data_IF_422575862285
#
_entry.id   IF_422575862285
#
_cell.length_a   1.000
_cell.length_b   1.000
_cell.length_c   1.000
_cell.angle_alpha   90.00
_cell.angle_beta   90.00
_cell.angle_gamma   90.00
#
_symmetry.space_group_name_H-M   'P 1'
#
loop_
_entity.id
_entity.type
_entity.pdbx_description
1 polymer ?
#
# COMPACT_ATOMS: atom_id res chain seq x y z
N UNK A 1 37.04 41.67 44.83
CA UNK A 1 37.86 40.62 43.96
C UNK A 1 37.15 39.77 43.43
N UNK A 2 36.52 38.81 42.36
CA UNK A 2 35.75 37.47 41.71
C UNK A 2 35.63 36.66 42.76
N UNK A 3 34.44 36.28 42.59
CA UNK A 3 34.32 34.94 43.07
C UNK A 3 33.35 34.02 42.28
N UNK A 4 33.48 33.80 41.17
CA UNK A 4 32.23 32.80 40.24
C UNK A 4 32.32 31.22 41.37
N UNK A 5 31.05 31.16 41.43
CA UNK A 5 30.71 30.01 42.07
C UNK A 5 30.07 29.07 40.86
N UNK A 6 30.39 28.44 40.35
CA UNK A 6 29.65 27.89 39.15
C UNK A 6 29.11 26.80 39.47
N UNK A 7 27.82 26.92 39.52
CA UNK A 7 26.33 25.90 39.80
C UNK A 7 26.65 24.72 38.86
N UNK A 8 26.79 24.06 38.94
CA UNK A 8 27.02 23.05 38.72
C UNK A 8 25.50 22.08 38.48
N UNK A 9 24.89 22.13 37.71
CA UNK A 9 23.45 22.08 37.60
C UNK A 9 23.38 19.88 36.93
N UNK A 10 22.85 19.29 37.91
CA UNK A 10 23.71 18.12 38.00
C UNK A 10 22.05 17.75 38.08
N UNK A 11 21.82 17.35 35.74
CA UNK A 11 20.42 17.48 35.50
C UNK A 11 20.47 15.37 35.83
N UNK A 12 19.58 15.48 36.70
CA UNK A 12 19.13 14.04 37.59
C UNK A 12 18.92 12.90 36.46
N UNK A 13 19.02 12.15 35.98
CA UNK A 13 19.11 10.76 35.29
C UNK A 13 17.63 10.61 34.82
N UNK A 14 17.09 10.47 33.53
CA UNK A 14 15.50 10.08 33.62
C UNK A 14 15.08 9.39 34.73
N UNK A 15 15.93 8.18 34.88
CA UNK A 15 15.50 6.72 35.59
C UNK A 15 15.00 7.67 37.20
N UNK A 16 15.67 8.52 37.83
CA UNK A 16 15.25 9.13 39.02
C UNK A 16 14.30 9.82 39.27
N UNK A 17 13.59 10.47 37.89
CA UNK A 17 12.12 11.22 37.53
C UNK A 17 11.35 10.42 37.78
N UNK A 18 11.56 9.27 37.03
CA UNK A 18 10.47 8.37 36.67
C UNK A 18 9.99 7.69 38.03
N UNK A 19 11.21 7.24 38.53
CA UNK A 19 11.12 7.20 40.32
C UNK A 19 9.78 7.67 41.40
N UNK A 20 10.37 8.77 41.10
CA UNK A 20 9.58 10.04 42.18
C UNK A 20 8.13 10.18 41.86
N UNK A 21 7.66 10.03 40.37
CA UNK A 21 6.55 10.25 39.52
C UNK A 21 5.81 8.87 40.38
N UNK A 22 6.34 7.83 40.18
CA UNK A 22 5.70 6.44 40.14
C UNK A 22 5.48 6.07 42.12
N UNK A 23 6.36 6.70 42.94
CA UNK A 23 6.31 6.63 44.29
C UNK A 23 4.67 7.81 44.43
N UNK A 24 4.86 9.22 43.70
CA UNK A 24 3.94 10.04 43.68
C UNK A 24 2.22 9.71 44.06
N UNK A 25 2.22 8.52 42.62
CA UNK A 25 0.89 7.97 42.18
C UNK A 25 0.81 6.96 42.77
N UNK A 26 1.74 6.13 44.09
CA UNK A 26 1.66 5.00 45.47
C UNK A 26 1.27 5.62 46.58
N UNK A 27 1.80 6.73 46.65
CA UNK A 27 1.02 8.08 47.77
C UNK A 27 2.67 7.55 49.27
N UNK A 28 3.51 7.30 48.59
CA UNK A 28 4.66 6.31 49.37
C UNK A 28 5.62 7.92 49.91
N UNK A 29 6.06 8.28 51.27
CA UNK A 29 6.99 9.47 51.37
C UNK A 29 8.35 9.43 51.18
N UNK A 30 8.68 10.15 50.49
CA UNK A 30 9.95 10.13 49.73
C UNK A 30 11.37 10.52 50.80
N UNK A 31 12.66 10.09 50.63
CA UNK A 31 13.71 10.39 51.86
C UNK A 31 14.64 11.34 51.04
N UNK A 32 14.51 12.26 51.97
CA UNK A 32 15.89 13.05 51.87
C UNK A 32 16.31 13.92 50.89
N UNK A 33 16.48 13.77 49.40
CA UNK A 33 17.13 14.12 48.08
C UNK A 33 15.94 15.22 47.52
N UNK A 34 14.84 15.51 47.94
CA UNK A 34 13.75 16.00 47.14
C UNK A 34 13.70 17.04 47.93
N UNK A 35 15.04 18.35 48.08
CA UNK A 35 14.94 20.00 48.80
C UNK A 35 14.09 20.46 47.76
N UNK A 36 13.49 20.62 46.73
CA UNK A 36 13.35 21.69 45.89
C UNK A 36 12.36 21.90 45.30
N UNK A 37 11.48 20.62 45.27
CA UNK A 37 9.89 20.90 45.16
C UNK A 37 8.74 21.29 46.76
N UNK A 38 8.38 21.89 45.92
CA UNK A 38 6.47 22.26 47.04
C UNK A 38 5.52 21.43 46.35
N UNK A 39 4.78 20.64 47.28
CA UNK A 39 4.08 19.45 46.71
C UNK A 39 2.95 19.96 46.23
N UNK A 40 2.51 21.44 45.50
CA UNK A 40 1.41 21.79 44.99
C UNK A 40 2.52 21.83 43.33
N UNK A 41 3.98 22.02 42.89
CA UNK A 41 4.84 22.28 41.83
C UNK A 41 4.84 20.86 41.09
N UNK A 42 4.90 19.75 42.29
CA UNK A 42 4.87 18.33 41.76
C UNK A 42 3.72 17.88 40.76
N UNK A 43 2.38 18.44 41.45
CA UNK A 43 1.04 17.90 40.75
C UNK A 43 0.83 18.33 39.92
N UNK A 44 0.87 19.53 39.37
CA UNK A 44 1.28 20.32 38.32
C UNK A 44 2.23 19.66 37.16
N UNK A 45 3.27 19.48 37.74
CA UNK A 45 4.37 18.90 36.87
C UNK A 45 3.87 17.51 36.36
N UNK A 46 3.45 16.52 36.73
CA UNK A 46 3.00 15.32 36.52
C UNK A 46 1.86 15.31 36.28
N UNK A 47 0.87 16.45 35.88
CA UNK A 47 -0.12 16.49 35.22
C UNK A 47 0.12 16.57 33.89
N UNK A 48 1.07 18.23 33.38
CA UNK A 48 1.44 18.30 32.57
C UNK A 48 2.32 17.05 31.82
N UNK A 49 3.32 16.56 32.03
CA UNK A 49 3.65 15.55 31.78
C UNK A 49 2.92 14.03 31.50
N UNK A 50 1.88 13.94 32.10
CA UNK A 50 0.71 13.11 31.87
C UNK A 50 -0.06 13.47 30.49
N UNK A 51 0.07 14.70 30.40
CA UNK A 51 -1.36 15.08 29.01
C UNK A 51 0.17 14.94 28.41
N UNK A 52 1.34 15.66 27.92
CA UNK A 52 2.16 15.17 27.24
C UNK A 52 2.19 14.06 26.69
N UNK A 53 2.35 12.96 27.40
CA UNK A 53 2.58 11.44 27.20
C UNK A 53 1.33 11.04 26.52
N UNK A 54 0.04 11.86 27.01
CA UNK A 54 -1.01 11.48 26.44
C UNK A 54 -1.33 12.17 24.93
N UNK A 55 -0.81 13.14 24.63
CA UNK A 55 -0.33 13.99 23.42
C UNK A 55 0.30 13.24 22.40
N UNK A 56 1.73 12.28 23.20
CA UNK A 56 2.55 11.46 22.70
C UNK A 56 1.73 10.18 21.77
N UNK A 57 0.94 9.70 22.87
CA UNK A 57 0.62 8.24 22.11
C UNK A 57 -0.74 8.87 21.42
N UNK A 58 -1.41 9.59 21.32
CA UNK A 58 -2.40 10.05 19.97
C UNK A 58 -1.37 10.31 18.59
N UNK A 59 0.02 10.03 18.81
CA UNK A 59 0.63 9.92 17.66
C UNK A 59 1.24 8.49 17.19
N UNK A 60 0.39 7.98 17.37
CA UNK A 60 0.83 6.71 17.04
C UNK A 60 -0.01 5.47 16.60
N UNK A 61 -1.20 5.59 15.62
CA UNK A 61 -1.90 4.64 14.88
C UNK A 61 -0.74 4.16 13.92
N UNK A 62 0.10 3.41 14.61
CA UNK A 62 0.69 2.12 13.33
C UNK A 62 -0.35 1.41 12.71
N UNK A 63 -0.41 1.08 11.31
CA UNK A 63 -1.23 0.41 10.22
C UNK A 63 -1.44 -1.34 11.21
N UNK A 64 -2.96 -1.17 11.33
CA UNK A 64 -3.48 -2.39 11.37
C UNK A 64 -3.94 -2.40 10.47
N UNK A 65 -4.18 -2.78 9.08
CA UNK A 65 -4.66 -2.74 7.89
C UNK A 65 -6.23 -3.86 8.41
N UNK A 66 -7.09 -3.27 8.08
CA UNK A 66 -8.54 -3.82 8.08
C UNK A 66 -8.59 -3.32 6.15
N UNK A 67 -9.61 -3.72 5.26
CA UNK A 67 -9.54 -3.08 4.32
C UNK A 67 -10.17 -1.70 4.61
N UNK A 68 -9.43 -0.54 4.71
CA UNK A 68 -9.93 0.71 4.30
C UNK A 68 -10.83 1.35 3.99
N UNK A 69 -11.96 1.41 3.86
CA UNK A 69 -13.40 1.63 3.32
C UNK A 69 -12.82 2.06 1.67
N UNK A 70 -12.22 2.87 2.05
CA UNK A 70 -11.56 3.47 0.56
C UNK A 70 -11.01 2.36 -0.34
N UNK A 71 -9.82 1.78 0.05
CA UNK A 71 -9.52 0.87 -0.53
C UNK A 71 -10.59 -0.15 -1.43
N UNK A 72 -11.49 -0.83 -0.68
CA UNK A 72 -12.83 -1.67 -0.92
C UNK A 72 -13.44 -0.93 -1.85
N UNK A 73 -13.37 0.58 -1.54
CA UNK A 73 -15.23 0.93 -2.89
C UNK A 73 -14.21 1.23 -4.18
N UNK A 74 -12.72 1.52 -4.03
CA UNK A 74 -12.13 1.81 -5.40
C UNK A 74 -11.86 0.04 -6.06
N UNK A 75 -11.62 -1.05 -5.35
CA UNK A 75 -11.69 -2.22 -5.84
C UNK A 75 -12.74 -2.77 -6.41
N UNK A 76 -14.01 -2.22 -5.69
CA UNK A 76 -15.38 -2.63 -6.10
C UNK A 76 -15.44 -1.47 -7.72
N UNK A 77 -14.97 -0.57 -7.53
CA UNK A 77 -15.41 0.63 -8.79
C UNK A 77 -14.79 -0.35 -9.90
N UNK A 78 -13.69 -0.80 -9.60
CA UNK A 78 -12.57 -1.06 -10.69
C UNK A 78 -13.56 -2.72 -11.25
N UNK A 79 -13.62 -2.98 -10.03
CA UNK A 79 -14.67 -4.25 -10.98
C UNK A 79 -15.95 -3.72 -11.72
N UNK A 80 -16.31 -3.16 -11.07
CA UNK A 80 -17.80 -2.65 -12.26
C UNK A 80 -17.37 -2.08 -13.56
N UNK A 81 -16.28 -1.57 -13.41
CA UNK A 81 -15.66 -0.47 -14.81
C UNK A 81 -15.19 -2.15 -15.69
N UNK A 82 -14.46 -2.88 -15.26
CA UNK A 82 -13.99 -4.16 -15.82
C UNK A 82 -15.49 -4.87 -16.40
N UNK A 83 -16.64 -5.04 -15.50
CA UNK A 83 -17.65 -5.52 -15.82
C UNK A 83 -18.90 -4.81 -17.26
N UNK A 84 -18.76 -3.76 -17.37
CA UNK A 84 -18.76 -2.52 -18.19
C UNK A 84 -18.56 -3.01 -19.42
N UNK A 85 -16.73 -2.90 -19.32
CA UNK A 85 -16.25 -3.01 -20.40
C UNK A 85 -16.49 -4.40 -21.57
N UNK A 86 -16.88 -5.66 -20.10
CA UNK A 86 -17.27 -6.78 -20.44
C UNK A 86 -18.22 -7.12 -21.22
N UNK A 87 -19.14 -6.34 -20.85
CA UNK A 87 -20.51 -6.24 -21.56
C UNK A 87 -20.59 -5.67 -22.54
N UNK A 88 -19.38 -4.68 -22.59
CA UNK A 88 -19.45 -3.89 -24.33
C UNK A 88 -18.95 -5.03 -25.09
N UNK A 89 -18.09 -5.56 -24.99
CA UNK A 89 -17.18 -7.26 -25.69
C UNK A 89 -18.29 -8.15 -26.09
N UNK A 90 -19.16 -8.52 -24.80
CA UNK A 90 -20.07 -9.77 -25.37
C UNK A 90 -21.50 -9.35 -26.04
N UNK A 91 -21.40 -7.56 -26.35
CA UNK A 91 -22.54 -6.98 -27.16
C UNK A 91 -21.95 -6.62 -28.14
N UNK A 92 -21.14 -7.16 -28.44
CA UNK A 92 -20.08 -6.78 -30.20
C UNK A 92 -19.79 -5.14 -29.96
N UNK A 93 -20.08 -4.32 -28.96
CA UNK A 93 -19.44 -3.21 -29.14
C UNK A 93 -18.38 -2.49 -29.03
N UNK A 94 -17.53 -3.42 -30.36
CA UNK A 94 -15.76 -3.17 -29.69
C UNK A 94 -14.96 -1.44 -29.79
N UNK A 95 -15.57 -0.83 -30.79
CA UNK A 95 -15.41 0.35 -30.44
C UNK A 95 -15.71 0.84 -29.20
N UNK A 96 -16.67 1.08 -28.61
CA UNK A 96 -17.01 1.34 -27.56
C UNK A 96 -16.05 0.72 -25.85
N UNK A 97 -16.17 -0.74 -26.57
CA UNK A 97 -14.98 -1.38 -25.73
C UNK A 97 -13.87 -0.95 -25.76
N UNK A 98 -13.00 -0.51 -26.69
CA UNK A 98 -11.95 -0.40 -26.98
C UNK A 98 -11.42 1.27 -26.51
N UNK A 99 -12.67 2.00 -26.76
CA UNK A 99 -12.03 3.39 -26.29
C UNK A 99 -12.41 2.95 -24.23
N UNK A 100 -13.11 1.98 -23.65
CA UNK A 100 -13.52 1.61 -22.35
C UNK A 100 -12.42 1.61 -21.81
N UNK A 101 -11.51 0.27 -22.34
CA UNK A 101 -10.45 -0.07 -21.81
C UNK A 101 -9.04 0.73 -22.08
N UNK A 102 -9.45 1.32 -23.25
CA UNK A 102 -8.12 2.47 -23.19
C UNK A 102 -8.20 3.24 -22.24
N UNK A 103 -9.06 4.07 -21.94
CA UNK A 103 -9.06 4.42 -20.24
C UNK A 103 -8.79 3.48 -19.47
N UNK A 104 -9.23 2.63 -19.00
CA UNK A 104 -8.74 1.85 -18.21
C UNK A 104 -7.45 1.84 -17.92
N UNK A 105 -6.98 1.83 -19.16
CA UNK A 105 -5.13 1.10 -19.06
C UNK A 105 -4.15 2.52 -18.88
N UNK A 106 -4.90 3.38 -18.63
CA UNK A 106 -3.90 4.74 -18.41
C UNK A 106 -4.09 4.85 -16.97
N UNK A 107 -5.15 4.17 -16.46
CA UNK A 107 -4.84 4.30 -14.69
C UNK A 107 -4.47 2.95 -14.10
N UNK A 108 -4.57 1.48 -14.89
CA UNK A 108 -3.76 0.63 -14.76
C UNK A 108 -2.97 0.25 -15.70
N UNK A 109 -1.99 0.61 -15.97
CA UNK A 109 -1.12 -0.17 -17.05
C UNK A 109 -0.52 -1.26 -17.10
N UNK A 110 -0.18 -1.86 -15.96
CA UNK A 110 0.29 -3.00 -16.02
C UNK A 110 -0.50 -4.34 -15.52
N UNK A 111 -1.96 -3.64 -15.76
CA UNK A 111 -2.88 -5.04 -15.57
C UNK A 111 -3.37 -5.75 -16.63
N UNK A 112 -2.86 -7.00 -16.64
CA UNK A 112 -2.72 -8.62 -17.75
C UNK A 112 -4.39 -8.21 -18.36
N UNK A 113 -5.65 -8.26 -17.49
CA UNK A 113 -6.89 -8.41 -17.46
C UNK A 113 -7.25 -7.32 -18.83
N UNK A 114 -6.88 -5.83 -18.25
CA UNK A 114 -7.26 -4.82 -18.72
C UNK A 114 -6.87 -5.31 -20.57
N UNK A 115 -5.53 -5.61 -20.58
CA UNK A 115 -4.75 -5.63 -21.53
C UNK A 115 -5.23 -6.65 -22.48
N UNK A 116 -5.36 -7.40 -21.73
CA UNK A 116 -6.32 -8.60 -22.73
C UNK A 116 -7.26 -8.19 -23.55
N UNK A 117 -8.40 -7.58 -22.51
CA UNK A 117 -9.49 -6.98 -22.96
C UNK A 117 -9.42 -5.91 -24.01
N UNK A 118 -8.69 -5.20 -24.14
CA UNK A 118 -8.73 -4.32 -25.01
C UNK A 118 -7.65 -4.86 -26.22
N UNK A 119 -6.96 -5.97 -25.74
CA UNK A 119 -6.33 -6.66 -27.38
C UNK A 119 -7.12 -7.75 -27.69
N UNK A 120 -8.71 -7.56 -27.47
CA UNK A 120 -9.26 -9.04 -27.58
C UNK A 120 -11.20 -7.88 -29.03
N UNK A 121 -10.81 -6.43 -28.10
CA UNK A 121 -11.73 -5.33 -29.00
C UNK A 121 -10.79 -4.73 -30.54
N UNK A 122 -9.37 -4.72 -30.34
CA UNK A 122 -8.78 -4.84 -31.49
C UNK A 122 -8.72 -5.93 -32.65
N UNK A 123 -8.32 -6.90 -32.04
CA UNK A 123 -8.98 -7.87 -32.92
C UNK A 123 -9.73 -8.08 -33.47
N UNK A 124 -11.25 -8.06 -32.68
CA UNK A 124 -12.79 -8.27 -33.29
C UNK A 124 -12.80 -7.02 -34.33
N UNK A 125 -11.86 -5.58 -34.44
CA UNK A 125 -11.85 -4.59 -35.03
C UNK A 125 -11.16 -4.51 -36.57
N UNK A 126 -10.33 -6.25 -36.68
CA UNK A 126 -9.39 -6.36 -37.75
C UNK A 126 -7.98 -5.18 -37.62
N UNK A 127 -7.66 -4.53 -36.39
CA UNK A 127 -6.88 -4.04 -36.08
C UNK A 127 -5.35 -4.83 -35.43
N UNK A 128 -5.14 -5.61 -35.86
CA UNK A 128 -4.24 -6.69 -35.68
C UNK A 128 -3.05 -6.57 -34.95
N UNK A 129 -2.32 -5.01 -35.56
CA UNK A 129 -1.28 -4.73 -35.26
C UNK A 129 -0.88 -4.64 -33.53
N UNK A 130 -2.27 -3.86 -33.34
CA UNK A 130 -2.58 -3.08 -32.34
C UNK A 130 -2.95 -4.24 -31.04
N UNK A 131 -4.29 -4.76 -31.68
CA UNK A 131 -4.55 -6.26 -30.51
C UNK A 131 -2.94 -7.48 -30.25
N UNK A 132 -1.94 -7.52 -31.28
CA UNK A 132 -0.89 -8.29 -30.69
C UNK A 132 -0.42 -7.39 -29.46
N UNK A 133 -0.04 -6.01 -29.90
CA UNK A 133 0.95 -5.49 -29.05
C UNK A 133 0.40 -5.67 -27.41
N UNK A 134 -1.50 -5.42 -27.31
CA UNK A 134 -2.19 -5.69 -26.23
C UNK A 134 -1.99 -7.17 -25.53
N UNK A 135 -1.83 -7.87 -26.53
CA UNK A 135 -1.77 -9.42 -25.93
C UNK A 135 -0.27 -9.31 -25.45
N UNK A 136 0.53 -8.93 -25.85
CA UNK A 136 1.84 -9.02 -25.35
C UNK A 136 2.24 -8.56 -23.70
N UNK A 137 1.91 -7.15 -24.18
CA UNK A 137 1.39 -6.71 -22.29
C UNK A 137 0.71 -7.54 -21.75
N UNK A 138 -0.47 -8.09 -22.23
CA UNK A 138 -0.90 -9.21 -20.86
C UNK A 138 -0.09 -10.47 -20.52
N UNK A 139 -0.14 -10.78 -21.95
CA UNK A 139 1.22 -12.00 -21.39
C UNK A 139 2.50 -11.53 -20.64
N UNK A 140 3.18 -10.83 -20.54
CA UNK A 140 4.27 -9.90 -19.87
C UNK A 140 4.02 -9.58 -18.44
N UNK A 141 2.72 -8.97 -18.20
CA UNK A 141 2.05 -8.49 -16.87
C UNK A 141 1.71 -9.54 -16.28
N UNK A 142 0.96 -10.65 -16.98
CA UNK A 142 0.32 -11.47 -16.80
C UNK A 142 1.37 -12.49 -15.75
N UNK A 143 2.66 -12.79 -16.76
CA UNK A 143 3.47 -13.71 -16.09
C UNK A 143 4.32 -12.81 -15.45
N UNK A 144 4.44 -11.74 -15.05
CA UNK A 144 5.27 -10.85 -13.70
C UNK A 144 4.79 -11.42 -12.73
N UNK A 145 3.29 -11.41 -12.11
CA UNK A 145 2.78 -12.02 -11.55
C UNK A 145 3.13 -13.51 -10.84
N UNK A 146 4.24 -14.09 -11.51
CA UNK A 146 4.63 -15.52 -11.50
C UNK A 146 5.64 -15.51 -11.36
N UNK A 147 6.50 -14.57 -12.23
CA UNK A 147 8.35 -14.83 -12.87
C UNK A 147 8.67 -13.59 -11.10
N UNK A 148 7.92 -13.71 -9.99
CA UNK A 148 8.51 -13.47 -9.08
C UNK A 148 9.80 -14.87 -8.45
N UNK A 149 9.95 -15.02 -9.17
CA UNK A 149 11.49 -15.83 -9.14
C UNK A 149 11.12 -17.15 -8.20
N UNK A 150 10.62 -18.22 -9.27
CA UNK A 150 10.78 -19.54 -8.72
C UNK A 150 11.77 -20.33 -9.82
N UNK A 151 12.92 -20.12 -9.35
CA UNK A 151 14.32 -20.80 -10.02
C UNK A 151 14.09 -21.99 -8.83
N UNK A 152 13.54 -23.47 -9.15
CA UNK A 152 13.46 -24.57 -8.82
C UNK A 152 14.99 -25.46 -9.78
N UNK A 153 15.92 -25.61 -9.02
CA UNK A 153 17.06 -26.49 -9.78
C UNK A 153 17.38 -25.90 -10.77
N UNK A 154 17.66 -24.38 -11.35
CA UNK A 154 18.24 -24.38 -12.37
C UNK A 154 17.40 -24.73 -13.68
N UNK A 155 16.62 -24.85 -13.58
CA UNK A 155 15.33 -24.72 -14.99
C UNK A 155 14.36 -23.90 -14.76
N UNK A 156 14.08 -23.11 -15.77
CA UNK A 156 13.31 -21.85 -15.81
C UNK A 156 11.78 -22.58 -16.11
N UNK A 157 10.78 -22.84 -15.48
CA UNK A 157 9.73 -23.40 -15.56
C UNK A 157 8.87 -22.07 -15.78
N UNK A 158 8.45 -22.13 -17.41
CA UNK A 158 7.42 -20.48 -17.31
C UNK A 158 5.95 -20.86 -16.70
N UNK A 159 5.54 -21.08 -15.40
CA UNK A 159 4.04 -21.03 -15.17
C UNK A 159 3.33 -19.61 -15.64
N UNK A 160 2.90 -20.05 -16.66
CA UNK A 160 1.43 -19.05 -16.56
C UNK A 160 0.53 -18.89 -15.96
N UNK A 161 -0.22 -17.62 -15.87
CA UNK A 161 -1.45 -17.24 -15.01
C UNK A 161 -2.26 -17.76 -16.22
N UNK A 162 -4.11 -17.86 -15.77
CA UNK A 162 -4.89 -17.94 -16.83
C UNK A 162 -4.97 -16.58 -17.90
N UNK A 163 -5.06 -15.76 -17.33
CA UNK A 163 -4.78 -14.90 -18.32
C UNK A 163 -3.59 -14.65 -19.04
N UNK A 164 -2.56 -15.05 -18.90
CA UNK A 164 -1.37 -14.76 -19.99
C UNK A 164 -1.39 -16.19 -20.98
N UNK A 165 -2.07 -17.18 -20.46
CA UNK A 165 -2.54 -18.38 -21.31
C UNK A 165 -3.79 -18.55 -22.26
N UNK A 166 -4.21 -17.35 -21.94
CA UNK A 166 -5.56 -17.24 -22.96
C UNK A 166 -5.08 -15.86 -24.14
N UNK A 167 -3.92 -14.61 -23.46
CA UNK A 167 -2.93 -14.09 -24.00
C UNK A 167 -2.86 -14.55 -25.28
N UNK A 168 -1.81 -15.58 -24.89
CA UNK A 168 -0.86 -16.75 -25.74
C UNK A 168 -1.56 -16.97 -26.63
N UNK A 169 -2.95 -17.84 -26.60
CA UNK A 169 -3.63 -18.37 -27.58
C UNK A 169 -4.36 -17.22 -28.22
N UNK A 170 -5.05 -16.09 -28.18
CA UNK A 170 -5.14 -15.35 -28.95
C UNK A 170 -4.28 -14.50 -29.62
N UNK A 171 -2.98 -14.60 -29.47
CA UNK A 171 -1.86 -14.52 -30.27
C UNK A 171 -1.64 -15.79 -31.52
N UNK A 172 -1.67 -17.01 -31.17
CA UNK A 172 -1.62 -17.56 -31.79
C UNK A 172 -2.59 -17.55 -32.99
N UNK A 173 -4.26 -17.73 -32.72
CA UNK A 173 -5.16 -17.21 -33.16
C UNK A 173 -4.92 -15.74 -34.07
N UNK A 174 -5.09 -15.17 -33.46
CA UNK A 174 -4.48 -13.47 -34.91
C UNK A 174 -3.57 -13.92 -35.79
N UNK A 175 -2.30 -14.72 -35.75
CA UNK A 175 -1.58 -15.27 -36.46
C UNK A 175 -2.25 -16.11 -37.70
N UNK A 176 -3.13 -17.01 -37.66
CA UNK A 176 -4.31 -17.57 -38.15
C UNK A 176 -4.79 -17.25 -39.32
N UNK A 177 -5.61 -16.17 -38.40
CA UNK A 177 -6.56 -14.90 -38.86
C UNK A 177 -6.13 -14.16 -39.78
N UNK A 178 -4.68 -13.67 -39.56
CA UNK A 178 -3.92 -12.52 -40.36
C UNK A 178 -3.40 -13.88 -42.01
N UNK A 179 -3.16 -15.03 -41.53
CA UNK A 179 -2.43 -15.81 -43.00
C UNK A 179 -3.96 -16.33 -43.78
N UNK A 180 -5.06 -15.94 -43.26
CA UNK A 180 -5.78 -16.27 -44.34
C UNK A 180 -7.05 -15.88 -45.07
#
# INVERSE_FOLDING_TARGET
>A
MAGTVALSIAIPNVLSILDVCVAAIRGDRYGASASVWTEGEVKRFAVVVAAAVCLGLAGCSGSTGGPDTETAAQEAEYQQELNRGFAMLRDQRFEEAKDHFSEMAQDHPKDATVALSLGVAHHELGEWDAAQVQYDKAVENGNLVIVKETIYKGKVTEERTTIANLAFKNIEQLRADRAG
#
